data_IF_404110321682
#
_entry.id   IF_404110321682
#
_cell.length_a   1.000
_cell.length_b   1.000
_cell.length_c   1.000
_cell.angle_alpha   90.00
_cell.angle_beta   90.00
_cell.angle_gamma   90.00
#
_symmetry.space_group_name_H-M   'P 1'
#
loop_
_entity.id
_entity.type
_entity.pdbx_description
1 polymer ?
#
# COMPACT_ATOMS: atom_id res chain seq x y z
N UNK A 1 -3.76 5.62 -1.25
CA UNK A 1 -2.62 5.95 -2.25
C UNK A 1 -3.06 7.91 -2.27
N UNK A 2 -2.24 8.41 -1.61
CA UNK A 2 -2.60 10.05 -1.23
C UNK A 2 -1.37 10.95 -2.43
N UNK A 3 -1.69 11.20 -3.26
CA UNK A 3 -1.13 12.45 -3.98
C UNK A 3 -1.72 14.17 -3.51
N UNK A 4 -0.64 14.69 -2.97
CA UNK A 4 -0.99 16.20 -2.59
C UNK A 4 -1.90 15.99 -1.53
N UNK A 5 -2.11 15.11 -0.60
CA UNK A 5 -3.10 15.20 0.18
C UNK A 5 -4.64 14.54 -0.33
N UNK A 6 -4.56 14.83 -1.07
CA UNK A 6 -6.01 14.37 -1.70
C UNK A 6 -5.60 12.47 -2.48
N UNK A 7 -6.89 11.53 -1.79
CA UNK A 7 -7.26 10.67 -2.09
C UNK A 7 -7.39 10.17 -3.42
N UNK A 8 -6.37 9.38 -4.28
CA UNK A 8 -6.42 9.17 -5.40
C UNK A 8 -6.85 7.66 -5.85
N UNK A 9 -6.75 6.49 -4.81
CA UNK A 9 -7.17 5.65 -4.80
C UNK A 9 -7.04 5.17 -3.71
N UNK A 10 -8.12 3.76 -3.23
CA UNK A 10 -8.59 3.11 -2.08
C UNK A 10 -8.53 1.90 -2.43
N UNK A 11 -7.57 0.91 -2.08
CA UNK A 11 -7.94 -0.70 -2.74
C UNK A 11 -6.84 -1.34 -1.98
N UNK A 12 -6.78 -2.34 -1.72
CA UNK A 12 -5.73 -3.54 -1.60
C UNK A 12 -4.86 -3.24 -2.54
N UNK A 13 -3.79 -4.06 -1.68
CA UNK A 13 -2.09 -3.94 -2.77
C UNK A 13 -2.50 -5.29 -3.26
N UNK A 14 -2.22 -5.72 -4.51
CA UNK A 14 -2.44 -6.51 -5.20
C UNK A 14 -0.89 -7.58 -5.55
N UNK A 15 -0.20 -7.03 -5.52
CA UNK A 15 0.72 -7.90 -5.13
C UNK A 15 2.32 -7.02 -4.83
N UNK A 16 3.38 -7.50 -4.24
CA UNK A 16 4.87 -6.77 -3.46
C UNK A 16 5.89 -7.88 -3.93
N UNK A 17 6.39 -7.04 -4.92
CA UNK A 17 7.96 -7.93 -5.15
C UNK A 17 9.35 -7.30 -4.99
N UNK A 18 9.81 -7.89 -4.39
CA UNK A 18 11.31 -7.59 -4.72
C UNK A 18 12.10 -8.15 -5.58
N UNK A 19 12.59 -7.65 -6.31
CA UNK A 19 12.98 -7.96 -7.58
C UNK A 19 12.55 -8.81 -8.19
N UNK A 20 12.65 -10.19 -7.93
CA UNK A 20 12.07 -11.09 -8.64
C UNK A 20 11.12 -12.23 -8.28
N UNK A 21 11.13 -11.84 -6.66
CA UNK A 21 10.71 -12.78 -5.53
C UNK A 21 9.32 -12.16 -5.15
N UNK A 22 8.51 -12.63 -4.77
CA UNK A 22 7.10 -12.65 -4.23
C UNK A 22 7.37 -12.52 -2.80
N UNK A 23 7.04 -11.18 -2.54
CA UNK A 23 7.45 -10.87 -0.78
C UNK A 23 5.83 -10.50 0.07
N UNK A 24 5.63 -11.56 1.41
CA UNK A 24 4.64 -10.76 1.69
C UNK A 24 4.88 -9.33 2.03
N UNK A 25 5.54 -9.48 3.02
CA UNK A 25 6.61 -7.63 3.92
C UNK A 25 7.55 -7.51 3.16
N UNK A 26 8.10 -5.73 3.14
CA UNK A 26 9.73 -5.34 3.31
C UNK A 26 9.59 -3.83 4.25
N UNK A 27 10.87 -4.79 4.64
CA UNK A 27 11.29 -3.37 5.81
C UNK A 27 11.79 -1.92 5.15
N UNK A 28 11.08 -1.35 6.26
CA UNK A 28 11.83 -0.01 5.55
C UNK A 28 13.52 0.14 4.96
N UNK A 29 13.35 1.34 3.59
CA UNK A 29 14.96 0.89 3.16
C UNK A 29 15.55 0.04 2.08
N UNK A 30 14.14 -0.64 1.92
CA UNK A 30 14.54 -1.68 0.59
C UNK A 30 13.70 -1.42 -0.56
N UNK A 31 13.84 -1.17 -1.87
CA UNK A 31 13.54 -1.69 -2.85
C UNK A 31 12.36 -2.51 -2.90
N UNK A 32 11.56 -1.91 -3.66
CA UNK A 32 10.25 -3.04 -3.53
C UNK A 32 9.75 -2.51 -5.17
N UNK A 33 8.52 -3.27 -5.16
CA UNK A 33 8.06 -3.42 -6.65
C UNK A 33 6.63 -3.64 -5.71
N UNK A 34 5.73 -2.27 -5.98
CA UNK A 34 4.12 -2.86 -5.87
C UNK A 34 3.55 -2.38 -6.91
N UNK A 35 2.24 -3.50 -7.09
CA UNK A 35 0.67 -3.10 -7.80
C UNK A 35 -0.21 -3.16 -7.22
N UNK A 36 -1.14 -1.88 -6.91
CA UNK A 36 -2.29 -2.10 -6.79
C UNK A 36 -3.49 -2.98 -7.41
N UNK A 37 -4.30 -3.45 -7.15
CA UNK A 37 -5.81 -3.95 -7.79
C UNK A 37 -6.52 -2.91 -8.53
N UNK A 38 -6.13 -3.03 -9.63
CA UNK A 38 -7.14 -2.02 -10.84
C UNK A 38 -6.64 -1.06 -10.99
N UNK A 39 -5.16 -1.00 -10.46
CA UNK A 39 -4.35 0.63 -10.16
C UNK A 39 -2.99 0.33 -11.11
N UNK A 40 -2.64 0.94 -11.94
CA UNK A 40 -1.50 1.04 -12.23
C UNK A 40 -0.69 2.58 -12.58
N UNK A 41 -1.68 3.81 -12.47
CA UNK A 41 -0.76 4.82 -12.70
C UNK A 41 0.25 5.62 -11.10
N UNK A 42 0.84 4.54 -10.78
CA UNK A 42 1.89 5.15 -9.21
C UNK A 42 2.68 6.23 -10.04
N UNK A 43 2.96 7.42 -9.62
CA UNK A 43 3.71 8.59 -9.90
C UNK A 43 4.64 9.12 -8.39
N UNK A 44 5.93 9.28 -9.51
CA UNK A 44 6.51 9.90 -8.45
C UNK A 44 5.94 10.72 -7.64
N UNK A 45 6.10 10.62 -5.88
CA UNK A 45 5.18 11.49 -4.98
C UNK A 45 4.20 11.33 -4.58
N UNK A 46 3.50 9.86 -4.66
CA UNK A 46 2.20 8.99 -4.40
C UNK A 46 2.66 9.18 -3.30
N UNK A 47 2.08 9.18 -1.98
CA UNK A 47 2.17 8.08 -0.67
C UNK A 47 1.53 7.19 -0.35
N UNK A 48 1.98 6.02 -0.18
CA UNK A 48 1.08 4.60 0.23
C UNK A 48 0.54 4.66 1.54
N UNK A 49 -0.37 5.13 2.20
CA UNK A 49 -0.83 4.87 3.59
C UNK A 49 -1.56 3.27 3.55
N UNK A 50 -0.94 2.07 4.47
CA UNK A 50 -1.13 1.61 4.99
C UNK A 50 -1.97 1.32 6.48
N UNK A 51 -2.95 1.16 6.11
CA UNK A 51 -3.57 1.25 7.92
C UNK A 51 -4.51 -0.44 8.07
N UNK A 52 -4.35 -0.59 8.97
CA UNK A 52 -4.46 -2.54 10.04
C UNK A 52 -6.25 -1.59 10.70
N UNK A 53 -7.31 -2.40 10.06
CA UNK A 53 -8.48 -1.88 10.79
C UNK A 53 -8.78 -2.93 11.87
N UNK A 54 -8.66 -2.51 13.31
CA UNK A 54 -9.03 -3.24 14.67
C UNK A 54 -10.26 -3.15 14.81
N UNK A 55 -11.16 -3.89 14.88
CA UNK A 55 -12.47 -4.08 15.85
C UNK A 55 -12.33 -4.11 17.25
N UNK A 56 -12.61 -2.83 17.84
CA UNK A 56 -12.49 -2.59 19.42
C UNK A 56 -13.48 -3.07 19.95
N UNK A 57 -13.79 -4.49 20.34
CA UNK A 57 -14.71 -4.42 20.93
C UNK A 57 -15.37 -3.60 22.32
N UNK A 58 -16.45 -2.57 22.18
CA UNK A 58 -16.81 -1.53 23.14
C UNK A 58 -17.72 -2.31 24.41
N UNK A 59 -16.71 -2.07 25.54
CA UNK A 59 -16.82 -2.37 27.22
C UNK A 59 -18.23 -1.25 27.38
N UNK A 60 -19.01 -2.46 27.78
CA UNK A 60 -19.81 -1.16 28.83
C UNK A 60 -19.83 -0.80 30.09
#
# INVERSE_FOLDING_TARGET
>A
MLRDNIVIHEGSLKTLKRFKDEVKEVKDGMECGMAFENYSDIQQGDVIECFEVTEVARSL
#
